data_IF_849259866236
#
_entry.id   IF_849259866236
#
_cell.length_a   1.000
_cell.length_b   1.000
_cell.length_c   1.000
_cell.angle_alpha   90.00
_cell.angle_beta   90.00
_cell.angle_gamma   90.00
#
_symmetry.space_group_name_H-M   'P 1'
#
loop_
_entity.id
_entity.type
_entity.pdbx_description
1 polymer ?
#
# COMPACT_ATOMS: atom_id res chain seq x y z
N UNK A 1 -3.29 15.44 26.05
CA UNK A 1 -1.79 14.53 26.91
C UNK A 1 -2.64 12.99 27.05
N UNK A 2 -3.54 12.43 27.07
CA UNK A 2 -4.00 11.10 26.95
C UNK A 2 -3.50 10.32 26.01
N UNK A 3 -4.07 10.99 24.37
CA UNK A 3 -3.53 10.40 23.34
C UNK A 3 -2.26 9.93 23.15
N UNK A 4 -1.15 10.77 23.31
CA UNK A 4 0.05 10.92 23.56
C UNK A 4 0.78 9.38 24.71
N UNK A 5 0.33 9.43 25.79
CA UNK A 5 0.31 8.40 26.63
C UNK A 5 -0.10 7.02 26.03
N UNK A 6 -1.21 6.93 25.45
CA UNK A 6 -1.60 5.65 24.86
C UNK A 6 -1.00 5.05 23.72
N UNK A 7 -0.46 6.26 22.79
CA UNK A 7 0.13 5.88 21.57
C UNK A 7 1.42 5.46 22.31
N UNK A 8 2.26 5.56 23.40
CA UNK A 8 3.37 5.21 23.37
C UNK A 8 3.20 3.71 24.10
N UNK A 9 2.27 3.55 24.71
CA UNK A 9 1.81 2.82 25.38
C UNK A 9 1.42 1.08 24.76
N UNK A 10 0.93 1.84 22.70
CA UNK A 10 0.94 0.85 21.80
C UNK A 10 2.63 0.76 21.28
N UNK A 11 3.32 1.63 21.13
CA UNK A 11 4.84 1.44 20.70
C UNK A 11 5.33 0.59 22.01
N UNK A 12 5.12 0.44 22.93
CA UNK A 12 5.94 -0.14 23.82
C UNK A 12 5.72 -1.93 23.87
N UNK A 13 4.39 -1.80 23.48
CA UNK A 13 4.18 -2.90 24.29
C UNK A 13 3.21 -4.03 23.44
N UNK A 14 3.01 -3.11 21.90
CA UNK A 14 2.06 -3.74 21.10
C UNK A 14 2.98 -3.78 19.76
N UNK A 15 2.49 -3.03 19.00
CA UNK A 15 3.32 -2.42 17.47
C UNK A 15 4.65 -2.69 17.17
N UNK A 16 5.05 -1.76 18.55
CA UNK A 16 6.92 -1.34 18.36
C UNK A 16 7.09 -0.08 17.56
N UNK A 17 8.45 0.72 17.71
CA UNK A 17 8.57 1.80 17.64
C UNK A 17 8.96 1.70 16.14
N UNK A 18 8.29 2.70 15.29
CA UNK A 18 8.49 2.47 14.24
C UNK A 18 9.96 3.49 13.73
N UNK A 19 10.28 2.88 12.67
CA UNK A 19 11.67 4.72 12.69
C UNK A 19 10.36 5.79 11.65
N UNK A 20 11.71 7.03 11.58
CA UNK A 20 11.19 8.23 11.44
C UNK A 20 11.03 8.17 10.08
N UNK A 21 11.18 9.30 9.10
CA UNK A 21 11.41 9.42 7.97
C UNK A 21 12.12 8.71 7.38
N UNK A 22 12.05 8.36 5.98
CA UNK A 22 13.47 7.85 5.40
C UNK A 22 14.05 8.71 5.22
N UNK A 23 15.52 8.14 4.14
CA UNK A 23 16.87 8.98 3.56
C UNK A 23 15.67 9.79 2.10
N UNK A 24 15.36 9.22 1.61
CA UNK A 24 14.47 9.41 0.13
C UNK A 24 13.31 8.71 0.33
N UNK A 25 12.28 9.87 -0.54
CA UNK A 25 10.99 8.80 -1.17
C UNK A 25 10.99 9.50 -2.95
N UNK A 26 10.96 8.87 -3.62
CA UNK A 26 10.84 9.15 -5.00
C UNK A 26 9.17 7.94 -5.63
N UNK A 27 8.64 9.64 -6.25
CA UNK A 27 7.40 9.42 -7.16
C UNK A 27 7.31 8.84 -8.22
N UNK A 28 7.39 7.60 -9.17
CA UNK A 28 6.65 7.72 -10.74
C UNK A 28 5.81 7.34 -10.98
N UNK A 29 5.22 7.76 -11.82
CA UNK A 29 3.57 7.71 -12.16
C UNK A 29 4.36 6.79 -13.97
N UNK A 30 3.37 5.15 -13.32
CA UNK A 30 3.73 4.06 -14.44
C UNK A 30 3.06 3.89 -15.75
N UNK A 31 1.10 4.57 -15.15
CA UNK A 31 0.34 3.91 -15.56
C UNK A 31 -0.83 5.36 -15.52
N UNK A 32 -1.12 6.13 -16.67
CA UNK A 32 -2.64 6.83 -16.25
C UNK A 32 -3.82 6.53 -17.53
N UNK A 33 -4.93 5.80 -17.61
CA UNK A 33 -5.23 5.65 -18.52
C UNK A 33 -7.12 5.89 -17.92
N UNK A 34 -7.79 5.76 -18.96
CA UNK A 34 -9.21 5.85 -18.62
C UNK A 34 -9.71 4.33 -17.85
N UNK A 35 -10.47 4.49 -17.29
CA UNK A 35 -11.04 2.99 -16.79
C UNK A 35 -12.31 2.56 -16.79
N UNK A 36 -12.65 1.15 -16.04
CA UNK A 36 -14.11 1.16 -15.74
C UNK A 36 -15.60 1.46 -17.07
N UNK A 37 -15.12 1.71 -18.10
CA UNK A 37 -15.77 1.86 -19.06
C UNK A 37 -16.26 3.48 -19.45
N UNK A 38 -14.96 4.42 -19.33
CA UNK A 38 -14.94 5.56 -19.12
C UNK A 38 -15.32 6.19 -18.27
N UNK A 39 -15.73 5.70 -16.83
CA UNK A 39 -16.22 6.27 -15.92
C UNK A 39 -15.26 6.75 -14.67
N UNK A 40 -13.72 6.42 -14.87
CA UNK A 40 -13.23 6.36 -13.80
C UNK A 40 -11.67 7.09 -14.79
N UNK A 41 -10.62 7.66 -13.81
CA UNK A 41 -9.07 7.40 -14.35
C UNK A 41 -8.40 6.52 -13.51
N UNK A 42 -7.73 5.04 -13.91
CA UNK A 42 -6.63 4.88 -13.42
C UNK A 42 -5.49 5.62 -13.45
N UNK A 43 -4.23 5.20 -12.27
CA UNK A 43 -3.69 5.63 -12.29
C UNK A 43 -2.60 4.56 -11.21
N UNK A 44 -1.18 4.66 -11.76
CA UNK A 44 -0.85 2.99 -10.91
C UNK A 44 0.57 3.65 -10.93
N UNK A 45 1.20 4.04 -9.43
CA UNK A 45 2.35 4.92 -9.06
C UNK A 45 3.27 4.21 -8.43
N UNK A 46 4.69 4.20 -9.00
CA UNK A 46 5.53 3.87 -7.94
C UNK A 46 6.14 4.74 -6.43
N UNK A 47 6.15 3.86 -5.39
CA UNK A 47 6.74 5.16 -4.28
C UNK A 47 8.01 4.14 -3.89
N UNK A 48 8.71 4.84 -4.50
CA UNK A 48 10.18 4.11 -4.04
C UNK A 48 10.78 4.87 -3.22
N UNK A 49 10.95 3.73 -1.75
CA UNK A 49 11.43 4.26 -0.91
C UNK A 49 13.05 3.94 -0.37
N UNK A 50 14.16 5.14 -0.18
CA UNK A 50 15.55 4.71 -0.02
C UNK A 50 15.83 4.70 1.50
N UNK A 51 16.92 3.90 2.01
CA UNK A 51 17.25 4.25 2.82
C UNK A 51 18.48 3.22 2.85
N UNK A 52 19.81 3.87 3.78
CA UNK A 52 20.89 2.87 4.10
C UNK A 52 21.61 2.53 2.52
N UNK A 53 21.25 2.75 1.02
CA UNK A 53 22.00 2.43 0.26
C UNK A 53 20.69 1.57 -0.64
N UNK A 54 19.75 0.67 0.25
CA UNK A 54 18.71 -0.17 -0.05
C UNK A 54 17.66 0.72 -0.53
N UNK A 55 16.92 0.30 -1.30
CA UNK A 55 14.91 0.41 -1.20
C UNK A 55 14.21 -0.58 -2.10
N UNK A 56 12.90 0.15 -1.49
CA UNK A 56 11.94 -0.67 -1.19
C UNK A 56 11.06 -0.06 -2.26
N UNK A 57 9.88 -0.87 -3.34
CA UNK A 57 9.13 0.09 -4.32
C UNK A 57 7.65 -0.33 -3.55
N UNK A 58 6.85 0.42 -3.29
CA UNK A 58 5.64 0.14 -2.83
C UNK A 58 4.66 0.64 -4.42
N UNK A 59 3.94 -0.55 -4.90
CA UNK A 59 3.13 -0.37 -5.97
C UNK A 59 1.77 0.06 -5.75
N UNK A 60 1.50 1.38 -5.81
CA UNK A 60 0.41 2.39 -5.77
C UNK A 60 -0.75 2.13 -7.22
N UNK A 61 -1.92 1.72 -6.35
CA UNK A 61 -3.11 1.95 -7.36
C UNK A 61 -4.40 2.98 -7.01
N UNK A 62 -4.35 4.00 -8.43
CA UNK A 62 -5.54 4.37 -7.85
C UNK A 62 -6.55 4.58 -8.73
N UNK A 63 -8.05 5.08 -8.21
CA UNK A 63 -9.22 5.25 -9.19
C UNK A 63 -9.76 5.96 -8.61
N UNK A 64 -9.58 7.18 -9.78
CA UNK A 64 -10.39 8.50 -9.60
C UNK A 64 -11.57 8.66 -10.05
N UNK A 65 -13.08 9.26 -9.76
CA UNK A 65 -14.10 9.65 -10.78
C UNK A 65 -13.61 10.56 -11.82
N UNK A 66 -13.95 9.94 -13.16
CA UNK A 66 -13.36 10.80 -14.65
C UNK A 66 -13.74 12.01 -14.54
N UNK A 67 -15.35 12.40 -13.69
CA UNK A 67 -16.15 13.40 -14.27
C UNK A 67 -15.95 14.71 -12.53
N UNK A 68 -14.36 14.59 -11.86
CA UNK A 68 -14.86 15.20 -10.70
C UNK A 68 -13.83 16.11 -11.21
N UNK A 69 -14.98 17.75 -10.75
CA UNK A 69 -14.28 18.58 -11.06
C UNK A 69 -12.96 19.65 -10.12
N UNK A 70 -12.41 18.77 -9.40
CA UNK A 70 -11.28 19.43 -8.59
C UNK A 70 -11.18 18.12 -7.70
N UNK A 71 -10.07 18.11 -6.58
CA UNK A 71 -9.16 17.12 -5.42
C UNK A 71 -10.59 16.64 -4.77
N UNK A 72 -10.63 15.00 -5.08
CA UNK A 72 -11.73 14.55 -4.25
C UNK A 72 -11.05 13.96 -2.66
N UNK A 73 -11.72 13.71 -1.93
CA UNK A 73 -11.60 12.72 -0.93
C UNK A 73 -11.23 11.33 -1.53
N UNK A 74 -10.59 10.50 -0.47
CA UNK A 74 -9.95 9.19 -0.78
C UNK A 74 -10.37 8.19 0.32
N UNK A 75 -10.64 6.75 -0.26
CA UNK A 75 -10.40 5.39 0.75
C UNK A 75 -8.53 5.27 0.25
N UNK A 76 -7.99 5.03 1.50
CA UNK A 76 -7.42 4.16 1.27
C UNK A 76 -6.96 2.85 2.33
N UNK A 77 -6.44 2.25 1.41
CA UNK A 77 -6.19 0.79 2.52
C UNK A 77 -5.32 -0.38 1.55
N UNK A 78 -4.61 -1.61 2.36
CA UNK A 78 -3.87 -2.55 2.00
C UNK A 78 -5.06 -3.54 1.43
N UNK A 79 -4.42 -4.26 0.30
CA UNK A 79 -4.96 -5.15 -0.51
C UNK A 79 -4.54 -6.34 -0.18
N UNK A 80 -4.59 -7.34 0.51
CA UNK A 80 -3.91 -9.21 0.07
C UNK A 80 -3.48 -9.63 -0.82
N UNK A 81 -4.17 -9.73 -2.23
CA UNK A 81 -4.24 -10.36 -3.26
C UNK A 81 -3.27 -9.76 -4.18
N UNK A 82 -2.35 -8.51 -4.23
CA UNK A 82 -1.95 -7.43 -4.88
C UNK A 82 -3.14 -7.01 -5.92
N UNK A 83 -2.81 -5.67 -6.17
CA UNK A 83 -3.44 -4.61 -7.08
C UNK A 83 -4.02 -5.33 -8.16
N UNK A 84 -3.99 -5.63 -8.80
CA UNK A 84 -4.65 -6.67 -10.09
C UNK A 84 -5.71 -7.56 -9.19
N UNK A 85 -5.37 -8.12 -8.42
CA UNK A 85 -6.62 -8.60 -7.89
C UNK A 85 -8.36 -7.89 -7.34
N UNK A 86 -8.43 -6.45 -7.37
CA UNK A 86 -9.34 -5.26 -7.37
C UNK A 86 -10.31 -5.43 -7.99
N UNK A 87 -10.17 -5.62 -8.91
CA UNK A 87 -10.41 -5.50 -10.15
C UNK A 87 -9.98 -6.04 -11.51
N UNK A 88 -11.33 -6.67 -12.43
CA UNK A 88 -10.93 -7.30 -13.63
C UNK A 88 -10.21 -6.21 -14.53
N UNK A 89 -10.19 -5.12 -14.37
CA UNK A 89 -9.09 -4.26 -15.31
C UNK A 89 -7.85 -4.69 -15.84
N UNK A 90 -8.09 -5.48 -17.32
CA UNK A 90 -6.47 -5.74 -17.61
C UNK A 90 -5.12 -4.48 -17.33
N UNK A 91 -5.61 -3.29 -17.21
CA UNK A 91 -4.37 -2.33 -17.24
C UNK A 91 -3.80 -2.13 -16.17
N UNK A 92 -4.31 -2.73 -15.29
CA UNK A 92 -3.67 -3.08 -13.80
C UNK A 92 -2.09 -4.00 -14.14
N UNK A 93 -1.37 -3.65 -13.45
CA UNK A 93 0.02 -4.61 -13.39
C UNK A 93 0.11 -4.88 -12.35
N UNK A 94 0.39 -6.10 -13.16
CA UNK A 94 0.73 -7.38 -12.25
C UNK A 94 1.48 -7.22 -11.11
N UNK A 95 1.44 -7.93 -9.65
CA UNK A 95 2.63 -7.82 -8.99
C UNK A 95 3.41 -8.63 -9.20
N UNK A 96 4.43 -8.63 -9.06
CA UNK A 96 5.86 -9.35 -8.97
C UNK A 96 6.96 -10.08 -8.08
N UNK A 97 6.29 -9.31 -6.67
CA UNK A 97 6.78 -9.20 -5.57
C UNK A 97 5.96 -10.59 -5.16
N UNK A 98 6.43 -11.50 -3.72
CA UNK A 98 5.92 -12.67 -3.66
C UNK A 98 4.44 -12.37 -2.61
N UNK A 99 3.78 -13.42 -2.86
CA UNK A 99 2.39 -13.68 -3.01
C UNK A 99 2.35 -15.34 -2.10
N UNK A 100 1.40 -15.09 -0.81
CA UNK A 100 0.88 -16.22 -0.30
C UNK A 100 0.00 -17.25 -1.47
N UNK A 101 0.75 -18.93 -1.90
CA UNK A 101 0.06 -19.41 -2.59
C UNK A 101 -1.30 -19.81 -2.94
N UNK A 102 -2.05 -19.73 -3.66
CA UNK A 102 -3.67 -19.76 -3.24
C UNK A 102 -4.27 -19.91 -5.03
N UNK A 103 -4.19 -21.21 -4.98
CA UNK A 103 -4.85 -21.71 -6.35
C UNK A 103 -6.43 -20.88 -6.59
N UNK A 104 -7.04 -21.03 -5.83
CA UNK A 104 -8.78 -20.52 -5.77
C UNK A 104 -8.70 -18.91 -5.85
N UNK A 105 -7.30 -18.04 -5.76
CA UNK A 105 -6.79 -16.61 -6.07
C UNK A 105 -5.83 -16.13 -7.10
N UNK A 106 -5.64 -17.46 -7.76
CA UNK A 106 -4.43 -17.45 -9.36
C UNK A 106 -3.38 -16.57 -8.72
N UNK A 107 -2.91 -17.21 -7.44
CA UNK A 107 -1.54 -16.67 -7.27
C UNK A 107 -0.47 -18.77 -7.20
N UNK A 108 0.18 -18.60 -8.11
CA UNK A 108 1.18 -19.67 -8.70
C UNK A 108 2.89 -19.01 -8.74
N UNK A 109 3.40 -20.52 -7.87
CA UNK A 109 4.68 -20.33 -7.69
C UNK A 109 5.49 -18.67 -7.06
N UNK A 110 4.42 -18.97 -5.97
CA UNK A 110 4.12 -17.24 -5.21
C UNK A 110 4.38 -16.19 -5.98
N UNK A 111 3.63 -15.99 -7.12
CA UNK A 111 3.54 -14.81 -7.96
C UNK A 111 1.97 -14.68 -8.21
N UNK A 112 1.66 -13.61 -8.60
CA UNK A 112 0.59 -13.29 -9.25
C UNK A 112 0.34 -13.34 -11.16
N UNK A 113 -0.63 -14.44 -11.48
CA UNK A 113 -1.10 -14.63 -12.51
C UNK A 113 -2.31 -13.82 -13.36
N UNK A 114 -2.33 -13.67 -14.30
CA UNK A 114 -3.37 -13.35 -15.36
C UNK A 114 -4.98 -13.80 -14.62
N UNK A 115 -4.97 -14.72 -13.95
CA UNK A 115 -5.74 -16.00 -13.21
C UNK A 115 -6.22 -14.78 -11.71
N UNK A 116 -5.60 -14.06 -11.27
CA UNK A 116 -5.67 -13.21 -9.78
C UNK A 116 -6.13 -12.32 -10.37
N UNK A 117 -6.66 -11.66 -11.73
CA UNK A 117 -7.53 -10.68 -12.01
C UNK A 117 -8.79 -10.71 -11.20
N UNK A 118 -8.96 -9.04 -10.64
CA UNK A 118 -10.79 -9.14 -10.14
C UNK A 118 -10.81 -10.35 -8.98
N UNK A 119 -10.34 -11.23 -8.47
CA UNK A 119 -10.67 -12.26 -7.80
C UNK A 119 -11.50 -11.66 -6.33
N UNK A 120 -10.54 -10.50 -5.77
CA UNK A 120 -11.05 -9.48 -4.31
C UNK A 120 -11.83 -8.35 -5.21
N UNK A 121 -12.44 -8.39 -6.06
CA UNK A 121 -13.21 -7.34 -6.64
C UNK A 121 -14.46 -7.00 -5.73
N UNK A 122 -14.86 -8.25 -5.53
CA UNK A 122 -16.20 -7.85 -4.32
C UNK A 122 -15.90 -7.24 -2.86
N UNK A 123 -14.83 -7.39 -2.72
CA UNK A 123 -14.43 -6.42 -1.39
C UNK A 123 -14.34 -4.75 -1.75
N UNK A 124 -14.21 -4.53 -2.92
CA UNK A 124 -13.86 -3.01 -3.41
C UNK A 124 -14.57 -2.60 -4.28
N UNK A 125 -15.83 -2.50 -4.05
CA UNK A 125 -16.74 -1.81 -4.73
C UNK A 125 -16.41 -0.39 -5.32
N UNK A 126 -15.61 -0.22 -6.22
CA UNK A 126 -15.26 1.10 -6.95
C UNK A 126 -16.16 1.73 -7.47
N UNK A 127 -16.90 1.45 -8.20
CA UNK A 127 -18.28 1.62 -9.05
C UNK A 127 -18.96 2.34 -7.72
N UNK A 128 -18.96 1.99 -6.88
CA UNK A 128 -19.88 2.76 -5.74
C UNK A 128 -19.12 3.74 -4.84
N UNK A 129 -17.70 3.77 -5.14
CA UNK A 129 -16.64 4.92 -4.00
C UNK A 129 -16.52 5.54 -4.78
N UNK A 130 -16.41 5.25 -6.49
CA UNK A 130 -16.54 6.32 -7.46
C UNK A 130 -17.80 7.14 -7.79
N UNK A 131 -18.93 6.45 -7.49
CA UNK A 131 -20.11 7.66 -8.01
C UNK A 131 -20.27 8.57 -6.42
N UNK A 132 -19.84 8.02 -5.11
CA UNK A 132 -19.92 8.92 -4.16
C UNK A 132 -19.19 9.96 -3.98
N UNK A 133 -17.93 9.81 -5.52
CA UNK A 133 -17.07 11.16 -5.21
C UNK A 133 -15.72 11.14 -4.52
N UNK A 134 -15.97 9.97 -4.22
CA UNK A 134 -14.44 9.89 -3.82
C UNK A 134 -13.20 8.80 -4.77
N UNK A 135 -12.13 8.99 -4.50
CA UNK A 135 -11.33 8.02 -5.11
C UNK A 135 -11.06 6.75 -4.12
N UNK A 136 -10.75 5.88 -5.15
CA UNK A 136 -10.31 4.44 -3.75
C UNK A 136 -8.29 4.56 -4.03
N UNK A 137 -7.57 4.26 -3.40
CA UNK A 137 -5.92 4.18 -3.21
C UNK A 137 -5.56 3.12 -2.47
N UNK A 138 -5.27 2.08 -2.89
CA UNK A 138 -4.90 0.69 -2.43
C UNK A 138 -3.17 -0.07 -3.07
N UNK A 139 -2.56 -0.58 -2.60
CA UNK A 139 -1.49 -0.55 -2.47
C UNK A 139 -1.26 -2.17 -1.70
N UNK A 140 -0.57 -3.08 -2.62
CA UNK A 140 -0.25 -5.01 -2.06
C UNK A 140 0.37 -4.78 -0.34
N UNK A 141 0.13 -5.61 0.36
CA UNK A 141 0.45 -5.33 1.26
C UNK A 141 1.67 -5.87 1.67
N UNK A 142 2.11 -6.89 0.91
CA UNK A 142 3.48 -7.56 0.73
C UNK A 142 4.84 -6.77 -0.36
N UNK A 143 4.57 -5.87 -0.67
CA UNK A 143 5.04 -4.63 -1.33
C UNK A 143 5.89 -3.58 0.06
N UNK A 144 4.79 -3.69 1.31
CA UNK A 144 5.88 -3.44 2.35
C UNK A 144 6.76 -4.07 2.92
N UNK A 145 5.80 -5.47 3.39
CA UNK A 145 6.58 -6.12 4.15
C UNK A 145 5.41 -7.90 3.66
N UNK A 146 6.53 -8.55 3.54
CA UNK A 146 5.77 -10.21 3.24
C UNK A 146 4.98 -10.75 4.14
N UNK A 147 4.41 -11.04 4.49
CA UNK A 147 3.54 -12.23 5.01
C UNK A 147 3.91 -13.17 5.51
N UNK A 148 5.33 -13.49 5.64
CA UNK A 148 5.50 -14.52 6.20
C UNK A 148 7.13 -14.70 7.23
N UNK A 149 7.48 -15.50 8.09
CA UNK A 149 8.43 -15.19 8.75
C UNK A 149 9.65 -15.46 8.06
N UNK A 150 10.57 -14.54 7.92
CA UNK A 150 11.51 -14.32 7.38
C UNK A 150 12.85 -13.74 7.93
N UNK A 151 12.26 -13.62 9.60
CA UNK A 151 13.34 -12.73 10.44
C UNK A 151 13.24 -11.50 10.26
N UNK A 152 12.72 -10.93 9.44
CA UNK A 152 12.61 -9.49 9.02
C UNK A 152 13.54 -8.86 7.72
N UNK A 153 14.11 -9.85 7.39
CA UNK A 153 15.24 -9.80 6.73
C UNK A 153 15.11 -9.46 4.86
N UNK A 154 13.60 -9.24 4.43
CA UNK A 154 12.55 -8.15 3.53
C UNK A 154 11.78 -7.34 4.42
N UNK A 155 11.27 -6.48 2.75
CA UNK A 155 10.47 -5.60 3.25
C UNK A 155 11.14 -4.31 3.93
N UNK A 156 10.39 -3.79 4.51
CA UNK A 156 10.60 -2.46 5.02
C UNK A 156 11.83 -2.34 6.11
N UNK A 157 11.63 -3.24 6.68
CA UNK A 157 12.73 -4.10 7.96
C UNK A 157 14.14 -3.69 7.97
N UNK A 158 14.08 -4.51 6.15
CA UNK A 158 15.51 -4.70 6.00
C UNK A 158 16.08 -3.32 5.59
N UNK A 159 15.31 -2.15 5.35
CA UNK A 159 15.76 -0.45 5.04
C UNK A 159 16.79 -0.24 5.89
N UNK A 160 15.95 -0.58 7.35
CA UNK A 160 16.22 0.24 8.60
C UNK A 160 17.09 -1.16 9.60
N UNK A 161 16.84 -2.24 9.83
CA UNK A 161 17.82 -2.75 10.35
C UNK A 161 19.45 -3.41 9.31
N UNK A 162 20.18 -3.13 10.80
CA UNK A 162 21.82 -3.18 9.99
C UNK A 162 22.17 -4.70 10.61
N UNK A 163 23.03 -5.62 9.12
CA UNK A 163 23.37 -7.15 9.89
C UNK A 163 24.28 -6.52 10.49
N UNK A 164 24.24 -7.17 11.44
CA UNK A 164 25.49 -7.72 12.61
C UNK A 164 24.67 -6.73 13.86
N UNK A 165 24.08 -5.91 13.77
CA UNK A 165 23.23 -5.29 14.86
C UNK A 165 22.94 -5.91 16.32
N UNK A 166 22.78 -7.48 15.58
CA UNK A 166 22.42 -8.36 17.10
C UNK A 166 20.77 -8.24 16.83
N UNK A 167 20.13 -8.97 18.17
CA UNK A 167 19.07 -9.13 18.18
C UNK A 167 18.31 -7.92 18.36
N UNK A 168 17.26 -8.13 17.57
CA UNK A 168 16.47 -6.78 17.60
C UNK A 168 15.91 -6.70 18.73
N UNK A 169 15.46 -5.06 19.54
CA UNK A 169 15.10 -4.95 20.75
C UNK A 169 13.56 -5.26 21.09
N UNK A 170 13.06 -5.40 22.00
CA UNK A 170 11.76 -6.08 22.40
C UNK A 170 10.76 -4.45 22.04
N UNK A 171 10.96 -3.51 22.19
CA UNK A 171 10.35 -2.80 21.58
C UNK A 171 10.94 -2.32 19.75
N UNK A 172 11.20 -3.36 19.17
CA UNK A 172 11.45 -3.06 17.51
C UNK A 172 9.93 -3.14 16.95
N UNK A 173 9.97 -2.26 15.91
CA UNK A 173 8.42 -2.50 15.20
C UNK A 173 8.24 -3.92 14.51
N UNK A 174 7.23 -4.52 14.34
CA UNK A 174 6.78 -5.62 13.83
C UNK A 174 5.82 -5.29 12.09
N UNK A 175 5.17 -6.51 11.91
CA UNK A 175 5.04 -6.21 10.71
C UNK A 175 3.78 -5.21 10.31
N UNK A 176 3.05 -5.29 11.43
CA UNK A 176 1.71 -4.63 11.52
C UNK A 176 2.08 -2.73 11.33
N UNK A 177 3.26 -2.79 12.40
CA UNK A 177 3.63 -0.94 12.54
C UNK A 177 4.23 -0.96 10.71
N UNK A 178 4.94 -1.69 10.17
CA UNK A 178 5.52 -1.79 8.65
C UNK A 178 4.58 -1.17 7.95
N UNK A 179 3.67 -2.20 7.44
CA UNK A 179 2.31 -2.03 6.87
C UNK A 179 1.78 -0.58 6.84
N UNK A 180 1.56 -0.22 8.49
CA UNK A 180 0.97 1.53 9.07
C UNK A 180 2.20 2.32 8.85
N UNK A 181 3.54 2.31 8.93
CA UNK A 181 4.37 3.28 8.18
C UNK A 181 4.72 2.99 6.67
N UNK A 182 4.01 2.08 5.56
CA UNK A 182 4.07 2.07 4.33
C UNK A 182 2.73 2.86 4.14
N UNK A 183 1.96 2.53 4.50
CA UNK A 183 0.55 3.43 4.13
C UNK A 183 0.95 5.13 4.07
N UNK A 184 1.63 5.39 5.25
CA UNK A 184 1.97 6.83 5.74
C UNK A 184 2.83 7.26 4.58
N UNK A 185 4.15 6.24 4.12
CA UNK A 185 4.52 7.21 2.91
C UNK A 185 3.85 7.03 1.30
N UNK A 186 2.45 6.54 1.59
CA UNK A 186 1.73 6.47 0.31
C UNK A 186 0.93 7.86 0.41
N UNK A 187 0.62 8.04 1.84
CA UNK A 187 -0.40 9.64 2.32
C UNK A 187 0.97 10.96 1.89
N UNK A 188 1.97 10.55 2.19
CA UNK A 188 3.00 11.79 2.23
C UNK A 188 2.75 11.78 0.33
N UNK A 189 2.74 10.85 -0.46
CA UNK A 189 2.93 11.11 -2.11
C UNK A 189 1.30 11.32 -2.23
N UNK A 190 -0.05 11.39 -1.75
CA UNK A 190 -1.43 11.83 -2.36
C UNK A 190 -0.76 13.83 -1.45
N UNK A 191 -0.23 14.04 -0.86
CA UNK A 191 -0.25 15.43 -0.82
C UNK A 191 0.59 16.18 -1.72
N UNK A 192 0.89 15.15 -2.28
CA UNK A 192 1.76 15.67 -3.90
C UNK A 192 0.57 16.02 -5.35
N UNK A 193 -0.49 14.62 -5.18
CA UNK A 193 -1.88 14.69 -5.93
C UNK A 193 -2.23 15.84 -6.30
N UNK A 194 -2.84 16.83 -6.97
CA UNK A 194 -3.36 17.58 -7.24
C UNK A 194 -4.88 16.93 -7.56
N UNK A 195 -5.07 15.82 -7.71
CA UNK A 195 -6.63 15.10 -8.24
C UNK A 195 -7.02 14.52 -6.86
N UNK A 196 -5.92 14.20 -5.62
CA UNK A 196 -6.94 13.83 -4.20
C UNK A 196 -6.79 15.08 -3.37
N UNK A 197 -7.54 14.90 -2.79
CA UNK A 197 -7.92 16.01 -1.26
C UNK A 197 -7.14 15.14 0.02
N UNK A 198 -5.76 15.22 0.43
CA UNK A 198 -4.94 14.47 1.28
C UNK A 198 -5.64 14.53 2.55
N UNK A 199 -5.95 15.71 3.04
CA UNK A 199 -6.81 16.34 3.98
C UNK A 199 -8.13 15.49 4.22
N UNK A 200 -8.42 14.78 3.52
CA UNK A 200 -9.98 14.08 3.47
C UNK A 200 -9.56 12.64 2.86
N UNK A 201 -8.53 12.05 3.75
CA UNK A 201 -8.52 10.66 3.42
C UNK A 201 -8.83 9.60 4.29
N UNK A 202 -9.41 8.33 4.65
CA UNK A 202 -10.03 7.86 4.98
C UNK A 202 -9.28 6.93 4.76
N UNK A 203 -8.46 5.97 6.08
CA UNK A 203 -8.17 4.51 6.01
C UNK A 203 -9.38 3.10 6.18
N UNK A 204 -9.43 3.00 4.99
CA UNK A 204 -9.87 1.54 5.16
C UNK A 204 -9.17 0.00 5.62
N UNK A 205 -9.68 0.23 6.88
CA UNK A 205 -9.05 -1.71 7.01
C UNK A 205 -9.86 -2.80 7.07
N UNK A 206 -9.19 -3.90 7.64
CA UNK A 206 -10.19 -4.87 7.34
C UNK A 206 -9.98 -5.71 8.53
#
# INVERSE_FOLDING_TARGET
>A
KRRAEVLELFREQMFGRSPGKPQSVKYVLRDSAEALGGTAVRKQVDVTISQGGRALTIGVLIYLPKEAKGPVPAFLGLNFGGNQSVSNDPGIILNSNWMRPNDKTGIVDNRASEASRGKTASRWDIPAILKGGYALVTAYYGDIDPDYDDGFKNGVHALFDKPGDGARPADAWGSIAGWAWGLSRILDYLETDKQVDSRRVVVLGH
#
